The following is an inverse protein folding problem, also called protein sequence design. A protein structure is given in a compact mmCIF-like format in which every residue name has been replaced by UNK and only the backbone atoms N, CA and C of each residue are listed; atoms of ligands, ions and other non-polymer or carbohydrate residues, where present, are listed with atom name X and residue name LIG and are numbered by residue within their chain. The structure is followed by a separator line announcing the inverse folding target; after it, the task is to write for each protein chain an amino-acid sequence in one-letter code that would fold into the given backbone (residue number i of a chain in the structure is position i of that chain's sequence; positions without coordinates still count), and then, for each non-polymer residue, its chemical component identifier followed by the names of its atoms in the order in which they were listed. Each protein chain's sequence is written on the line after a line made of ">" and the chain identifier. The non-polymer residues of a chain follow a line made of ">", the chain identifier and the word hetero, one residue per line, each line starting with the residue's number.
data_IF_509082352218
#
_entry.id   IF_509082352218
#
_cell.length_a   1.000
_cell.length_b   1.000
_cell.length_c   1.000
_cell.angle_alpha   90.00
_cell.angle_beta   90.00
_cell.angle_gamma   90.00
#
_symmetry.space_group_name_H-M   'P 1'
#
loop_
_entity.id
_entity.type
_entity.pdbx_description
1 polymer ?
#
# COMPACT_ATOMS: atom_id res chain seq x y z
N UNK A 1 -0.51 27.22 0.45
CA UNK A 1 -1.12 27.38 -1.10
C UNK A 1 -0.88 27.69 -2.48
N UNK A 2 0.06 26.59 -2.82
CA UNK A 2 0.17 26.78 -4.32
C UNK A 2 -1.25 26.94 -5.10
N UNK A 3 -1.76 27.91 -5.89
CA UNK A 3 -3.06 28.13 -6.57
C UNK A 3 -3.36 26.68 -7.53
N UNK A 4 -3.90 25.57 -7.00
CA UNK A 4 -4.56 24.75 -7.93
C UNK A 4 -5.97 24.74 -7.29
N UNK A 5 -6.56 26.02 -8.00
CA UNK A 5 -7.79 25.64 -8.60
C UNK A 5 -8.02 25.40 -10.25
N UNK A 6 -7.62 24.36 -10.63
CA UNK A 6 -7.61 23.69 -11.41
C UNK A 6 -8.07 22.44 -10.96
N UNK A 7 -9.21 21.98 -11.71
CA UNK A 7 -9.95 20.46 -11.05
C UNK A 7 -8.99 19.63 -11.82
N UNK A 8 -8.67 18.51 -10.83
CA UNK A 8 -7.49 17.61 -11.44
C UNK A 8 -8.40 16.79 -12.60
N UNK A 9 -8.00 16.38 -13.41
CA UNK A 9 -8.22 15.14 -14.82
C UNK A 9 -8.63 13.89 -14.10
N UNK A 10 -9.89 13.97 -14.45
CA UNK A 10 -10.63 13.03 -14.08
C UNK A 10 -10.07 11.55 -13.95
N UNK A 11 -9.13 11.06 -14.64
CA UNK A 11 -8.18 9.94 -14.64
C UNK A 11 -7.12 10.13 -13.50
N UNK A 12 -6.91 11.44 -12.71
CA UNK A 12 -6.06 11.20 -11.57
C UNK A 12 -6.76 11.48 -10.36
N UNK A 13 -8.17 11.75 -10.36
CA UNK A 13 -8.76 11.72 -8.98
C UNK A 13 -8.95 10.25 -8.57
N UNK A 14 -8.61 9.08 -8.71
CA UNK A 14 -8.87 7.80 -7.83
C UNK A 14 -7.43 7.98 -7.53
N UNK A 15 -6.60 8.17 -8.12
CA UNK A 15 -5.06 8.51 -7.61
C UNK A 15 -5.11 9.76 -6.43
N UNK A 16 -5.54 10.50 -6.46
CA UNK A 16 -5.63 11.90 -5.53
C UNK A 16 -6.14 11.18 -3.90
N UNK A 17 -7.74 10.24 -4.35
CA UNK A 17 -7.89 9.69 -3.31
C UNK A 17 -7.34 8.24 -2.53
N UNK A 18 -6.20 7.70 -3.35
CA UNK A 18 -6.22 7.16 -2.51
C UNK A 18 -5.12 7.08 -1.67
N UNK A 19 -3.94 8.56 -2.13
CA UNK A 19 -3.18 9.54 -1.26
C UNK A 19 -3.94 10.22 -0.12
N UNK A 20 -4.91 10.64 -0.51
CA UNK A 20 -5.66 10.94 0.78
C UNK A 20 -6.03 10.12 1.87
N UNK A 21 -6.04 8.95 1.75
CA UNK A 21 -6.55 8.08 2.15
C UNK A 21 -5.33 7.38 2.89
N UNK A 22 -4.14 7.71 2.26
CA UNK A 22 -3.16 6.86 2.95
C UNK A 22 -2.83 7.91 5.07
N UNK A 23 -2.44 6.71 5.70
CA UNK A 23 -2.61 6.63 7.03
C UNK A 23 -0.88 7.48 7.63
N UNK A 24 0.25 6.88 6.62
CA UNK A 24 1.06 7.31 6.87
C UNK A 24 1.59 7.45 5.29
N UNK A 25 2.00 8.90 4.85
CA UNK A 25 2.16 9.70 3.71
C UNK A 25 3.56 9.68 3.72
N UNK A 26 4.74 10.03 4.98
CA UNK A 26 6.01 9.90 4.82
C UNK A 26 6.58 8.27 4.64
N UNK A 27 5.66 7.31 5.01
CA UNK A 27 6.82 5.91 4.46
C UNK A 27 6.13 5.95 2.70
N UNK A 28 5.48 6.32 2.02
CA UNK A 28 4.80 6.72 0.55
C UNK A 28 6.56 7.43 -0.44
N UNK A 29 6.73 9.06 0.95
CA UNK A 29 7.91 10.16 0.36
C UNK A 29 9.02 9.26 0.74
N UNK A 30 9.41 8.13 1.68
CA UNK A 30 10.94 7.35 1.79
C UNK A 30 10.97 6.28 0.50
N UNK A 31 9.42 5.90 0.59
CA UNK A 31 10.13 4.73 -0.95
C UNK A 31 10.39 6.07 -2.09
N UNK A 32 9.38 6.72 -2.49
CA UNK A 32 9.93 7.66 -3.52
C UNK A 32 11.07 7.90 -3.48
N UNK A 33 11.86 8.24 -2.16
CA UNK A 33 13.18 9.00 -2.50
C UNK A 33 14.31 7.79 -2.39
N UNK A 34 14.40 6.34 -2.37
CA UNK A 34 14.67 5.33 -2.49
C UNK A 34 14.59 4.32 -3.29
N UNK A 35 13.45 4.18 -3.89
CA UNK A 35 12.77 3.30 -4.80
C UNK A 35 14.20 3.11 -6.19
N UNK A 36 15.37 4.09 -6.31
CA UNK A 36 15.94 3.71 -7.82
C UNK A 36 17.93 3.65 -6.76
N UNK A 37 17.53 3.49 -5.52
CA UNK A 37 18.85 3.75 -5.00
C UNK A 37 19.96 2.61 -5.28
N UNK A 38 19.28 1.42 -5.65
CA UNK A 38 19.73 0.03 -5.73
C UNK A 38 20.81 0.38 -7.44
N UNK A 39 20.28 1.51 -7.99
CA UNK A 39 21.15 1.41 -9.43
C UNK A 39 22.26 1.97 -9.36
N UNK A 40 22.82 2.51 -8.26
CA UNK A 40 24.28 2.75 -7.49
C UNK A 40 24.89 1.49 -7.85
N UNK A 41 24.85 0.25 -7.55
CA UNK A 41 25.34 -0.83 -7.98
C UNK A 41 25.36 -1.72 -9.37
N UNK A 42 25.97 -1.57 -10.08
CA UNK A 42 25.87 -1.96 -11.45
C UNK A 42 26.15 -3.70 -11.17
N UNK A 43 25.54 -4.45 -12.33
CA UNK A 43 25.74 -6.09 -12.32
C UNK A 43 24.65 -6.21 -11.88
N UNK A 44 23.68 -5.96 -10.79
CA UNK A 44 22.43 -6.37 -9.64
C UNK A 44 21.25 -6.38 -10.35
N UNK A 45 20.29 -6.73 -10.01
CA UNK A 45 18.95 -6.87 -9.84
C UNK A 45 19.09 -5.29 -8.87
N UNK A 46 18.56 -4.38 -9.70
CA UNK A 46 18.24 -2.91 -8.81
C UNK A 46 16.86 -2.79 -7.24
N UNK A 47 16.41 -3.76 -7.58
CA UNK A 47 15.55 -3.61 -6.64
C UNK A 47 15.65 -4.52 -5.28
N UNK A 48 16.63 -5.77 -5.59
CA UNK A 48 17.17 -6.34 -4.34
C UNK A 48 18.29 -5.53 -3.63
N UNK A 49 19.35 -4.61 -4.51
CA UNK A 49 20.13 -3.92 -4.00
C UNK A 49 19.56 -2.76 -3.18
N UNK A 50 18.40 -2.33 -3.84
CA UNK A 50 17.63 -1.23 -3.37
C UNK A 50 16.97 -1.58 -2.12
N UNK A 51 16.30 -2.82 -1.88
CA UNK A 51 15.73 -2.78 -0.70
C UNK A 51 16.90 -2.80 0.57
N UNK A 52 17.91 -3.64 0.26
CA UNK A 52 19.03 -3.96 1.19
C UNK A 52 19.63 -2.31 1.79
N UNK A 53 19.60 -1.31 0.66
CA UNK A 53 20.18 -0.20 0.92
C UNK A 53 19.13 0.48 1.96
N UNK A 54 17.96 0.19 1.48
CA UNK A 54 16.59 1.22 1.97
C UNK A 54 16.49 0.35 3.97
N UNK A 55 16.88 -0.51 3.71
CA UNK A 55 16.65 -1.19 5.11
C UNK A 55 18.09 -1.17 5.65
N UNK A 56 19.11 -0.65 5.38
CA UNK A 56 20.30 -0.04 6.45
C UNK A 56 20.22 1.09 6.64
N UNK A 57 19.85 1.92 5.78
CA UNK A 57 19.94 2.93 5.75
C UNK A 57 18.53 3.45 6.61
N UNK A 58 17.38 2.89 6.96
CA UNK A 58 16.25 3.20 7.82
C UNK A 58 16.53 3.07 9.02
N UNK A 59 16.88 1.88 9.11
CA UNK A 59 17.47 1.05 10.78
C UNK A 59 18.49 1.77 11.25
N UNK A 60 19.69 2.38 10.50
CA UNK A 60 20.66 3.33 10.87
C UNK A 60 20.22 4.70 11.83
N UNK A 61 19.31 5.14 11.10
CA UNK A 61 18.50 6.67 11.50
C UNK A 61 17.41 6.36 12.35
N UNK A 62 17.06 4.93 13.20
CA UNK A 62 16.20 4.21 13.93
C UNK A 62 14.88 4.59 13.52
N UNK A 63 14.26 4.40 12.42
CA UNK A 63 13.05 3.97 12.16
C UNK A 63 12.65 2.62 12.77
N UNK A 64 11.03 2.64 13.35
CA UNK A 64 10.62 1.26 13.74
C UNK A 64 10.60 0.22 12.78
N UNK A 65 10.66 -0.83 13.28
CA UNK A 65 10.97 -1.78 12.14
C UNK A 65 10.16 -2.24 11.16
N UNK A 66 8.80 -2.31 12.08
CA UNK A 66 7.63 -2.40 11.03
C UNK A 66 7.49 -1.25 9.69
N UNK A 67 8.13 -0.07 9.73
CA UNK A 67 8.34 0.96 8.75
C UNK A 67 9.44 0.47 8.08
N UNK A 68 10.05 0.32 8.47
CA UNK A 68 11.70 -0.32 7.64
C UNK A 68 11.18 -1.19 6.65
N UNK A 69 10.59 -2.46 7.23
CA UNK A 69 9.72 -3.16 6.31
C UNK A 69 8.93 -2.95 5.23
N UNK A 70 7.85 -2.41 5.78
CA UNK A 70 7.14 -1.42 4.67
C UNK A 70 7.95 -0.93 3.38
N UNK A 71 8.90 -0.19 3.63
CA UNK A 71 9.41 1.05 3.05
C UNK A 71 10.46 -0.31 1.60
N UNK A 72 11.15 -0.83 2.97
CA UNK A 72 11.82 -1.70 1.55
C UNK A 72 11.19 -2.87 0.78
N UNK A 73 10.23 -3.23 1.62
CA UNK A 73 9.52 -3.70 0.65
C UNK A 73 8.57 -3.30 -0.82
N UNK A 74 8.49 -2.20 -0.06
CA UNK A 74 7.79 -0.75 -1.48
C UNK A 74 8.63 -1.03 -2.64
N UNK A 75 10.16 -0.48 -2.33
CA UNK A 75 11.39 -0.50 -2.57
C UNK A 75 11.32 -1.57 -3.84
N UNK A 76 11.08 -2.96 -3.11
CA UNK A 76 12.15 -4.28 -3.70
C UNK A 76 10.54 -4.21 -4.94
N UNK A 77 9.42 -4.24 -4.40
CA UNK A 77 8.38 -3.82 -5.18
C UNK A 77 7.76 -3.07 -6.51
N UNK A 78 8.61 -1.96 -6.70
CA UNK A 78 8.25 -0.75 -7.10
C UNK A 78 8.24 -1.14 -8.75
N UNK A 79 8.77 -1.85 -9.49
CA UNK A 79 8.11 -1.89 -10.82
C UNK A 79 7.13 -3.01 -10.85
N UNK A 80 6.87 -4.32 -9.70
CA UNK A 80 5.74 -4.98 -9.88
C UNK A 80 4.61 -4.79 -10.83
N UNK A 81 4.22 -3.70 -10.11
CA UNK A 81 2.28 -3.19 -10.38
C UNK A 81 2.81 -2.46 -11.88
N UNK A 82 3.84 -1.78 -12.88
CA UNK A 82 4.01 -1.74 -14.00
C UNK A 82 4.41 -2.44 -14.64
N UNK A 83 5.23 -3.53 -14.62
CA UNK A 83 5.17 -5.05 -15.40
C UNK A 83 4.09 -5.40 -15.57
N UNK A 84 3.03 -6.08 -14.21
CA UNK A 84 1.93 -6.43 -14.31
C UNK A 84 0.88 -6.36 -15.12
N UNK A 85 0.78 -4.74 -15.03
CA UNK A 85 -0.76 -3.90 -15.68
C UNK A 85 -0.38 -4.05 -16.79
N UNK A 86 0.85 -3.85 -17.30
CA UNK A 86 1.07 -3.80 -19.11
C UNK A 86 1.04 -4.88 -19.75
N UNK A 87 1.90 -6.40 -18.93
CA UNK A 87 2.05 -7.46 -19.23
C UNK A 87 1.40 -8.90 -19.25
N UNK A 88 0.73 -8.68 -18.26
CA UNK A 88 -0.47 -9.41 -17.68
C UNK A 88 -2.12 -9.47 -18.09
N UNK A 89 -2.34 -10.66 -18.50
CA UNK A 89 -3.98 -10.55 -18.36
C UNK A 89 -4.88 -10.34 -16.93
N UNK A 90 -5.15 -9.14 -16.65
CA UNK A 90 -5.41 -8.89 -15.85
C UNK A 90 -7.20 -9.65 -15.57
N UNK A 91 -7.28 -10.51 -16.62
CA UNK A 91 -8.79 -11.58 -16.17
C UNK A 91 -8.19 -12.57 -15.54
N UNK A 92 -6.97 -13.09 -15.11
CA UNK A 92 -6.22 -14.17 -14.90
C UNK A 92 -6.88 -13.98 -13.17
N UNK A 93 -7.69 -14.84 -12.78
CA UNK A 93 -7.63 -15.03 -11.14
C UNK A 93 -6.61 -15.11 -10.59
N UNK A 94 -6.36 -16.65 -10.92
CA UNK A 94 -5.02 -16.78 -10.07
C UNK A 94 -3.59 -16.00 -9.39
N UNK A 95 -3.27 -15.45 -10.89
CA UNK A 95 -2.20 -14.42 -11.12
C UNK A 95 -3.02 -13.18 -10.62
N UNK A 96 -3.59 -12.48 -9.81
CA UNK A 96 -4.34 -11.64 -9.20
C UNK A 96 -4.48 -12.46 -7.98
N UNK A 97 -4.43 -13.06 -7.31
CA UNK A 97 -4.60 -13.90 -6.01
C UNK A 97 -2.91 -14.01 -5.49
N UNK A 98 -2.45 -14.60 -6.63
CA UNK A 98 -0.55 -14.92 -5.98
C UNK A 98 0.29 -13.08 -5.72
N UNK A 99 -0.39 -12.19 -6.73
CA UNK A 99 0.25 -11.12 -6.56
C UNK A 99 -0.43 -10.15 -5.56
N UNK A 100 -1.75 -10.66 -4.97
CA UNK A 100 -2.25 -10.21 -3.41
C UNK A 100 -1.57 -10.81 -2.24
N UNK A 101 -1.08 -12.18 -2.62
CA UNK A 101 -0.22 -12.75 -0.89
C UNK A 101 0.93 -12.30 -1.21
N UNK A 102 1.60 -11.39 -1.62
CA UNK A 102 3.12 -10.35 -1.39
C UNK A 102 2.58 -9.51 -0.42
N UNK A 103 1.41 -9.11 -0.35
CA UNK A 103 0.96 -7.68 0.78
C UNK A 103 0.12 -8.12 2.11
N UNK A 104 1.19 -7.39 3.18
CA UNK A 104 0.52 -7.60 4.43
C UNK A 104 -0.46 -6.88 4.85
N UNK A 105 -0.79 -5.80 4.16
CA UNK A 105 -1.57 -4.54 4.11
C UNK A 105 -2.50 -3.93 3.09
N UNK A 106 -3.18 -3.48 3.43
CA UNK A 106 -4.17 -3.11 2.03
C UNK A 106 -3.54 -1.77 2.05
N UNK A 107 -3.06 -0.97 3.02
CA UNK A 107 -1.99 0.13 2.92
C UNK A 107 -1.17 0.33 2.15
N UNK A 108 -0.06 -1.03 2.33
CA UNK A 108 1.34 -1.19 1.32
C UNK A 108 0.81 -1.29 0.05
N UNK A 109 -0.36 -2.32 -0.62
CA UNK A 109 -0.62 -1.91 -1.83
C UNK A 109 -1.59 -0.40 -2.50
N UNK A 110 -2.10 0.05 -1.28
CA UNK A 110 -2.27 1.64 -1.75
C UNK A 110 -1.15 2.60 -1.86
N UNK A 111 -0.12 2.79 -1.28
CA UNK A 111 1.48 2.70 -1.44
C UNK A 111 2.09 2.51 -2.60
N UNK A 112 2.02 1.41 -2.96
CA UNK A 112 2.78 1.13 -3.98
C UNK A 112 1.83 1.20 -5.20
N UNK A 113 1.02 1.04 -5.47
CA UNK A 113 -0.17 1.43 -6.21
C UNK A 113 0.15 3.32 -6.55
N UNK A 114 0.54 3.85 -5.87
CA UNK A 114 0.88 5.39 -5.56
C UNK A 114 2.27 5.98 -5.95
N UNK A 115 2.95 4.84 -5.79
CA UNK A 115 4.79 5.23 -6.06
C UNK A 115 5.06 4.79 -7.48
N UNK A 116 4.31 3.36 -8.45
CA UNK A 116 3.98 3.35 -9.42
C UNK A 116 3.98 4.70 -10.43
N UNK A 117 2.59 4.72 -9.93
CA UNK A 117 1.85 6.04 -10.95
C UNK A 117 3.19 7.20 -10.85
N UNK A 118 3.78 7.23 -9.38
CA UNK A 118 4.19 8.69 -9.57
C UNK A 118 6.15 8.35 -10.30
N UNK A 119 5.92 7.39 -10.09
CA UNK A 119 7.67 6.62 -10.98
C UNK A 119 6.86 6.87 -12.43
N UNK A 120 6.14 6.46 -13.15
CA UNK A 120 5.75 6.62 -14.47
C UNK A 120 5.43 7.77 -14.97
N UNK A 121 5.26 8.66 -14.10
CA UNK A 121 4.69 10.25 -14.08
C UNK A 121 5.64 11.10 -14.02
N UNK A 122 6.84 10.58 -13.39
CA UNK A 122 8.28 11.35 -13.49
C UNK A 122 9.21 11.03 -14.07
N UNK A 123 9.40 10.48 -14.95
CA UNK A 123 10.43 10.02 -15.83
C UNK A 123 10.33 11.14 -17.57
N UNK A 124 9.06 10.51 -17.92
CA UNK A 124 9.10 11.59 -19.07
C UNK A 124 7.81 11.58 -19.42
N UNK A 125 7.15 13.17 -19.98
CA UNK A 125 5.65 13.40 -20.39
C UNK A 125 4.96 12.50 -21.19
N UNK A 126 5.81 11.40 -22.03
CA UNK A 126 5.39 10.38 -22.43
C UNK A 126 5.22 8.74 -21.89
N UNK A 127 6.02 8.70 -20.49
CA UNK A 127 5.63 7.51 -19.69
C UNK A 127 4.28 7.58 -18.87
N UNK A 128 4.04 8.23 -18.78
CA UNK A 128 2.46 7.81 -18.22
C UNK A 128 1.45 8.30 -19.69
N UNK A 129 0.34 7.46 -19.10
CA UNK A 129 -0.97 7.83 -20.37
C UNK A 129 -2.10 7.44 -19.45
N UNK A 130 -3.08 7.84 -19.95
CA UNK A 130 -4.66 6.84 -19.49
C UNK A 130 -5.00 5.51 -19.38
N UNK A 131 -4.39 5.36 -20.44
CA UNK A 131 -5.13 4.02 -20.44
C UNK A 131 -3.92 3.08 -19.81
N UNK A 132 -2.48 3.64 -19.49
CA UNK A 132 -1.79 3.11 -18.69
C UNK A 132 -2.35 3.55 -17.46
N UNK A 133 -2.45 4.48 -17.12
CA UNK A 133 -3.29 4.63 -15.25
C UNK A 133 -4.66 3.97 -15.34
N UNK A 134 -5.68 3.65 -16.31
CA UNK A 134 -6.41 2.68 -16.62
C UNK A 134 -6.40 1.06 -15.73
N UNK A 135 -4.87 0.61 -16.56
CA UNK A 135 -4.78 -0.31 -16.47
C UNK A 135 -4.21 -0.95 -14.81
N UNK A 136 -3.02 0.20 -14.75
CA UNK A 136 -2.44 -0.04 -12.90
C UNK A 136 -3.50 0.68 -12.38
N UNK A 137 -4.76 1.09 -12.59
CA UNK A 137 -6.32 1.45 -11.46
C UNK A 137 -7.05 -0.41 -11.56
N UNK A 138 -6.78 -0.98 -12.64
CA UNK A 138 -7.78 -1.89 -12.66
C UNK A 138 -6.91 -3.12 -11.56
N UNK A 139 -5.43 -3.41 -12.29
CA UNK A 139 -4.94 -4.21 -10.97
C UNK A 139 -5.29 -3.91 -10.21
N UNK A 140 -4.94 -2.40 -9.50
CA UNK A 140 -5.33 -1.94 -7.70
C UNK A 140 -6.16 -2.52 -7.31
N UNK A 141 -7.67 -2.17 -8.20
CA UNK A 141 -8.89 -2.88 -7.39
C UNK A 141 -8.91 -4.25 -7.23
N UNK A 142 -8.64 -4.82 -8.69
CA UNK A 142 -8.62 -6.26 -8.42
C UNK A 142 -7.79 -7.14 -7.07
N UNK A 143 -6.60 -6.45 -7.14
CA UNK A 143 -6.00 -6.81 -5.77
C UNK A 143 -6.55 -6.48 -4.20
N UNK A 144 -6.64 -5.57 -4.45
CA UNK A 144 -7.17 -5.08 -3.05
C UNK A 144 -8.46 -5.75 -2.74
N UNK A 145 -9.62 -6.04 -4.01
CA UNK A 145 -10.74 -6.68 -3.36
C UNK A 145 -9.99 -8.36 -2.26
N UNK A 146 -9.24 -9.11 -3.17
CA UNK A 146 -8.55 -9.82 -2.20
C UNK A 146 -7.74 -9.49 -1.05
N UNK A 147 -7.29 -8.55 -0.86
CA UNK A 147 -6.50 -8.66 -0.01
C UNK A 147 -7.25 -7.70 1.01
N UNK A 148 -8.09 -6.64 1.13
CA UNK A 148 -9.01 -6.51 1.91
C UNK A 148 -10.32 -7.75 2.29
N UNK A 149 -10.45 -8.78 1.57
CA UNK A 149 -11.29 -9.86 1.85
C UNK A 149 -10.57 -10.85 2.74
N UNK A 150 -9.29 -10.64 2.98
CA UNK A 150 -7.86 -11.44 3.98
C UNK A 150 -8.29 -10.60 4.95
N UNK A 151 -8.50 -8.91 5.30
CA UNK A 151 -8.00 -8.47 6.49
C UNK A 151 -9.47 -8.43 7.11
N UNK A 152 -10.40 -8.72 6.43
CA UNK A 152 -11.78 -8.61 6.89
C UNK A 152 -12.30 -10.05 8.04
N UNK A 153 -11.59 -11.07 7.07
CA UNK A 153 -11.25 -12.39 7.44
C UNK A 153 -10.42 -12.12 9.13
N UNK A 154 -9.74 -11.81 9.05
CA UNK A 154 -8.73 -11.20 10.55
C UNK A 154 -9.43 -10.69 11.27
N UNK A 155 -9.97 -9.23 10.93
CA UNK A 155 -10.84 -8.56 11.52
C UNK A 155 -11.96 -9.68 12.08
N UNK A 156 -12.82 -9.99 11.29
CA UNK A 156 -13.79 -11.17 12.27
C UNK A 156 -13.39 -12.17 12.86
N UNK A 157 -12.10 -12.50 12.90
CA UNK A 157 -11.41 -13.58 14.32
C UNK A 157 -10.57 -12.47 15.36
N UNK A 158 -10.82 -11.35 15.11
CA UNK A 158 -9.91 -10.46 16.15
C UNK A 158 -11.05 -10.05 16.90
N UNK A 159 -12.29 -9.60 16.53
CA UNK A 159 -13.58 -9.10 17.39
C UNK A 159 -14.24 -9.80 18.44
N UNK A 160 -14.00 -11.08 18.33
CA UNK A 160 -14.17 -11.97 19.51
C UNK A 160 -12.98 -12.41 20.87
N UNK A 161 -12.18 -12.01 20.29
CA UNK A 161 -11.23 -11.56 21.19
C UNK A 161 -11.21 -10.43 21.84
N UNK A 162 -11.51 -8.94 21.28
CA UNK A 162 -11.57 -7.99 22.24
C UNK A 162 -12.75 -7.83 22.79
N UNK A 163 -13.70 -8.05 22.48
CA UNK A 163 -14.98 -7.99 22.75
C UNK A 163 -14.61 -9.12 24.72
N UNK A 164 -14.26 -9.74 24.32
CA UNK A 164 -13.83 -11.23 25.68
C UNK A 164 -13.19 -10.56 26.74
N UNK A 165 -12.26 -9.24 26.46
CA UNK A 165 -11.49 -8.50 27.14
C UNK A 165 -12.08 -7.48 27.81
N UNK A 166 -13.30 -7.01 27.03
CA UNK A 166 -14.33 -6.49 27.35
C UNK A 166 -15.73 -6.29 28.45
N UNK A 167 -15.64 -7.46 27.94
CA UNK A 167 -17.35 -7.96 28.99
C UNK A 167 -17.01 -7.55 30.28
N UNK A 168 -16.93 -7.26 30.74
CA UNK A 168 -16.43 -6.92 32.35
C UNK A 168 -16.97 -5.54 32.21
N UNK A 169 -17.02 -4.51 31.41
CA UNK A 169 -16.80 -3.02 31.57
C UNK A 169 -17.69 -2.48 30.84
N UNK A 170 -18.65 -2.99 30.00
CA UNK A 170 -19.43 -2.53 28.33
C UNK A 170 -20.79 -3.55 27.93
N UNK A 171 -21.68 -3.36 28.11
CA UNK A 171 -22.88 -4.39 26.93
C UNK A 171 -21.75 -5.00 25.80
N UNK A 172 -22.18 -6.13 25.61
CA UNK A 172 -21.24 -6.66 24.26
C UNK A 172 -21.78 -6.56 23.30
N UNK A 173 -23.29 -5.94 22.85
CA UNK A 173 -24.02 -5.52 22.04
C UNK A 173 -23.22 -3.83 21.53
N UNK A 174 -23.54 -3.46 22.06
CA UNK A 174 -22.40 -1.75 22.47
C UNK A 174 -20.92 -2.07 21.41
N UNK A 175 -20.53 -2.53 22.47
CA UNK A 175 -19.03 -3.27 21.81
C UNK A 175 -18.96 -3.93 20.71
N UNK A 176 -19.65 -4.95 19.97
CA UNK A 176 -19.77 -5.49 18.56
C UNK A 176 -20.03 -4.21 17.51
N UNK A 177 -21.47 -3.29 18.27
CA UNK A 177 -21.45 -2.51 17.00
C UNK A 177 -20.83 -1.19 16.62
N UNK A 178 -20.09 -1.10 18.07
CA UNK A 178 -19.06 -0.13 17.81
C UNK A 178 -17.46 -0.73 17.07
N UNK A 179 -17.38 -1.46 17.26
CA UNK A 179 -16.21 -2.23 16.50
C UNK A 179 -16.25 -2.68 15.34
N UNK A 180 -17.53 -3.35 14.67
CA UNK A 180 -17.99 -3.21 13.08
C UNK A 180 -17.87 -1.99 12.61
N UNK A 181 -18.05 -1.00 13.53
CA UNK A 181 -18.27 0.34 12.61
C UNK A 181 -16.78 1.30 12.35
N UNK A 182 -15.91 0.93 12.89
CA UNK A 182 -14.60 1.29 12.83
C UNK A 182 -13.72 0.47 11.90
N UNK A 183 -12.83 1.74 11.23
CA UNK A 183 -11.69 1.32 10.23
C UNK A 183 -10.86 -0.01 11.06
N UNK A 184 -10.22 -0.66 10.39
CA UNK A 184 -9.56 -1.59 10.33
C UNK A 184 -8.40 -1.54 11.80
N UNK A 185 -7.93 -0.25 11.43
CA UNK A 185 -6.54 0.66 11.91
C UNK A 185 -7.24 0.87 13.51
N UNK A 186 -8.47 0.93 13.57
CA UNK A 186 -8.64 0.90 15.14
C UNK A 186 -8.82 -0.28 15.73
N UNK A 187 -9.27 -1.48 15.71
CA UNK A 187 -8.84 -2.29 16.10
C UNK A 187 -7.32 -2.69 17.09
N UNK A 188 -6.65 -2.67 15.44
CA UNK A 188 -5.35 -3.08 16.16
C UNK A 188 -4.53 -2.17 17.08
N UNK A 189 -4.97 -0.52 16.93
CA UNK A 189 -4.49 0.13 17.54
C UNK A 189 -4.20 0.24 19.76
N UNK A 190 -5.58 -0.77 19.93
CA UNK A 190 -6.20 -0.94 20.79
C UNK A 190 -5.10 -1.94 21.95
N UNK A 191 -4.40 -2.21 20.75
CA UNK A 191 -3.86 -3.97 21.40
C UNK A 191 -2.32 -3.35 21.95
N UNK A 192 -2.07 -1.93 21.73
CA UNK A 192 -0.57 -1.46 22.43
C UNK A 192 -0.63 -0.85 23.31
N UNK A 193 -1.46 -0.84 24.15
CA UNK A 193 -0.87 0.19 25.18
C UNK A 193 -0.80 -0.91 26.53
#
# INVERSE_FOLDING_TARGET
>A
DLGLGASLPSDLRPFKRLYDDLARRELLYLALLMHDVGKARRGKDHSVEGENMTRTFLERIGLPTKWVESVAFLVRQHLSMSHISQRRDLGDEEMIQEFAKQFRTGEDLRMLCLLTYADLSGVTNTAWSAWKGQLLWELFIKTFQVVSGSDQEEQDLAIPQVIGELEDRIPKDTVEAHLRSLPIRYAQTVRGN
#
